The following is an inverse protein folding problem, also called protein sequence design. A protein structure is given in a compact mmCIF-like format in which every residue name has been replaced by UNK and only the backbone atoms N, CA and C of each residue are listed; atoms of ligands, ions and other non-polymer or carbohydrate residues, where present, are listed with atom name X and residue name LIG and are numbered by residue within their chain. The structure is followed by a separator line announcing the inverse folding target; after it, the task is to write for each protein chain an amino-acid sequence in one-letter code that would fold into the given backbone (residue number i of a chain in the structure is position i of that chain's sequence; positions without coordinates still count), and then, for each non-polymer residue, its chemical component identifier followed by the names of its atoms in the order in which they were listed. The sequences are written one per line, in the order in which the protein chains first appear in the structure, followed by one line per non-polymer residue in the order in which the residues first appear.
data_IF_400835123187
#
_entry.id   IF_400835123187
#
_cell.length_a   1.000
_cell.length_b   1.000
_cell.length_c   1.000
_cell.angle_alpha   90.00
_cell.angle_beta   90.00
_cell.angle_gamma   90.00
#
_symmetry.space_group_name_H-M   'P 1'
#
loop_
_entity.id
_entity.type
_entity.pdbx_description
1 polymer ?
#
# COMPACT_ATOMS: atom_id res chain seq x y z
N UNK A 1 -11.75 29.31 11.81
CA UNK A 1 -11.56 28.60 13.02
C UNK A 1 -11.70 27.00 11.61
N UNK A 2 -10.07 26.30 12.62
CA UNK A 2 -10.48 25.03 11.24
C UNK A 2 -10.76 23.47 12.60
N UNK A 3 -11.56 23.42 12.09
CA UNK A 3 -12.62 21.88 12.85
C UNK A 3 -11.47 20.57 12.60
N UNK A 4 -10.83 19.98 13.69
CA UNK A 4 -10.02 18.98 13.76
C UNK A 4 -10.79 17.71 13.33
N UNK A 5 -10.04 16.69 12.55
CA UNK A 5 -10.68 15.64 12.27
C UNK A 5 -11.85 14.67 12.99
N UNK A 6 -11.53 14.91 14.53
CA UNK A 6 -12.29 14.03 15.08
C UNK A 6 -13.54 14.86 15.43
N UNK A 7 -13.73 16.72 15.20
CA UNK A 7 -14.61 17.27 15.64
C UNK A 7 -15.50 17.40 14.34
N UNK A 8 -15.15 17.43 13.14
CA UNK A 8 -15.59 17.27 11.69
C UNK A 8 -16.10 15.86 11.56
N UNK A 9 -15.97 14.60 12.34
CA UNK A 9 -16.94 13.48 12.17
C UNK A 9 -17.76 13.64 13.14
N UNK A 10 -17.80 13.89 13.89
CA UNK A 10 -19.00 14.41 15.30
C UNK A 10 -20.25 15.69 14.05
N UNK A 11 -19.64 15.82 13.51
CA UNK A 11 -20.51 17.31 12.82
C UNK A 11 -20.91 16.63 11.64
N UNK A 12 -20.16 15.95 10.80
CA UNK A 12 -20.63 15.23 9.92
C UNK A 12 -21.86 14.05 10.39
N UNK A 13 -21.61 13.35 11.50
CA UNK A 13 -23.10 12.29 11.97
C UNK A 13 -23.87 13.35 12.48
N UNK A 14 -24.04 14.85 12.78
CA UNK A 14 -24.99 15.47 13.58
C UNK A 14 -25.90 16.31 12.16
N UNK A 15 -25.36 16.94 10.90
CA UNK A 15 -25.49 17.15 9.76
C UNK A 15 -26.14 16.22 8.90
N UNK A 16 -26.01 14.78 9.23
CA UNK A 16 -26.34 13.72 8.53
C UNK A 16 -27.56 12.86 8.83
N UNK A 17 -27.61 13.75 10.56
CA UNK A 17 -28.72 13.40 10.89
C UNK A 17 -29.98 14.23 10.76
N UNK A 18 -29.59 15.73 10.67
CA UNK A 18 -30.73 16.78 10.20
C UNK A 18 -30.80 16.93 9.00
N UNK A 19 -30.29 15.94 7.88
CA UNK A 19 -30.40 15.64 6.37
C UNK A 19 -29.71 17.05 5.84
N UNK A 20 -29.03 17.64 6.10
CA UNK A 20 -27.93 18.53 6.09
C UNK A 20 -26.77 18.85 5.27
N UNK A 21 -26.95 17.50 4.12
CA UNK A 21 -25.55 17.31 3.10
C UNK A 21 -25.23 18.33 2.54
N UNK A 22 -26.11 19.13 2.16
CA UNK A 22 -25.22 20.66 1.69
C UNK A 22 -24.02 21.29 2.30
N UNK A 23 -24.95 21.94 3.77
CA UNK A 23 -23.78 22.33 4.82
C UNK A 23 -22.60 21.79 4.71
N UNK A 24 -22.15 20.38 4.85
CA UNK A 24 -21.24 19.80 4.79
C UNK A 24 -20.27 20.13 3.97
N UNK A 25 -20.65 19.69 2.47
CA UNK A 25 -20.09 20.48 1.21
C UNK A 25 -19.49 21.62 1.28
N UNK A 26 -20.08 22.64 1.74
CA UNK A 26 -20.26 24.14 1.62
C UNK A 26 -18.98 23.59 2.78
N UNK A 27 -18.91 23.77 3.82
CA UNK A 27 -17.96 23.19 4.80
C UNK A 27 -16.55 22.80 4.04
N UNK A 28 -16.77 21.42 3.69
CA UNK A 28 -15.42 21.17 2.75
C UNK A 28 -14.95 21.95 2.03
N UNK A 29 -15.47 22.55 1.09
CA UNK A 29 -15.48 23.87 -0.05
C UNK A 29 -14.68 24.95 0.89
N UNK A 30 -15.36 25.45 1.84
CA UNK A 30 -14.33 26.17 2.78
C UNK A 30 -13.24 26.19 3.38
N UNK A 31 -13.02 24.58 3.13
CA UNK A 31 -11.24 24.03 4.02
C UNK A 31 -11.59 24.34 5.29
N UNK A 32 -13.00 24.41 5.64
CA UNK A 32 -13.16 24.57 7.54
C UNK A 32 -12.52 23.48 8.20
N UNK A 33 -12.71 22.07 7.48
CA UNK A 33 -12.26 20.78 8.38
C UNK A 33 -10.79 20.54 7.86
N UNK A 34 -10.20 20.15 9.05
CA UNK A 34 -8.64 19.51 8.61
C UNK A 34 -8.75 17.73 8.68
N UNK A 35 -8.66 17.93 6.98
CA UNK A 35 -7.99 16.61 6.41
C UNK A 35 -6.92 16.48 6.53
N UNK A 36 -6.41 15.22 6.97
CA UNK A 36 -5.04 15.00 7.15
C UNK A 36 -4.51 15.01 5.50
N UNK A 37 -3.29 15.57 5.89
CA UNK A 37 -2.70 15.45 4.46
C UNK A 37 -2.21 13.93 4.22
N UNK A 38 -2.63 13.40 2.96
CA UNK A 38 -2.63 12.22 2.67
C UNK A 38 -1.25 12.14 1.85
N UNK A 39 0.06 11.12 1.91
CA UNK A 39 0.91 11.06 1.40
C UNK A 39 0.53 10.36 -0.05
N UNK A 40 1.31 11.21 -0.82
CA UNK A 40 1.41 11.14 -2.40
C UNK A 40 2.50 9.77 -2.52
N UNK A 41 1.08 9.11 -3.41
CA UNK A 41 1.92 7.51 -3.72
C UNK A 41 2.67 7.74 -5.11
N UNK A 42 3.85 7.63 -5.16
CA UNK A 42 4.70 7.96 -6.51
C UNK A 42 4.05 6.90 -7.26
N UNK A 43 4.27 6.96 -8.49
CA UNK A 43 3.68 6.65 -9.18
C UNK A 43 4.56 5.74 -10.01
N UNK A 44 5.68 4.69 -9.59
CA UNK A 44 6.42 3.98 -9.65
C UNK A 44 5.52 2.41 -10.12
N UNK A 45 6.31 1.96 -11.21
CA UNK A 45 5.89 0.18 -11.00
C UNK A 45 6.96 -0.51 -10.96
N UNK A 46 6.76 -1.35 -10.07
CA UNK A 46 7.59 -2.03 -9.81
C UNK A 46 7.73 -3.57 -10.85
N UNK A 47 8.81 -3.79 -11.76
CA UNK A 47 9.66 -4.66 -12.33
C UNK A 47 10.95 -5.11 -12.29
N UNK A 48 10.47 -6.06 -12.02
CA UNK A 48 12.08 -7.03 -11.69
C UNK A 48 13.05 -7.16 -12.57
N UNK A 49 12.10 -7.42 -14.09
CA UNK A 49 13.27 -7.24 -14.88
C UNK A 49 14.39 -6.41 -15.41
N UNK A 50 13.99 -5.51 -15.02
CA UNK A 50 14.46 -3.80 -15.28
C UNK A 50 15.82 -3.93 -14.08
N UNK A 51 15.79 -5.03 -12.89
CA UNK A 51 16.69 -4.97 -11.39
C UNK A 51 18.25 -5.83 -12.03
N UNK A 52 19.00 -5.25 -12.00
CA UNK A 52 20.70 -5.85 -11.98
C UNK A 52 20.43 -6.76 -10.77
N UNK A 53 21.01 -8.07 -11.04
CA UNK A 53 21.18 -9.02 -9.71
C UNK A 53 22.22 -8.48 -8.70
N UNK A 54 23.03 -7.89 -8.85
CA UNK A 54 23.93 -7.13 -7.84
C UNK A 54 22.57 -6.30 -6.82
N UNK A 55 22.02 -5.90 -7.60
CA UNK A 55 21.26 -4.58 -6.36
C UNK A 55 19.81 -5.49 -5.74
N UNK A 56 18.95 -6.89 -6.60
CA UNK A 56 18.60 -7.44 -6.46
C UNK A 56 19.02 -8.04 -4.71
N UNK A 57 20.01 -8.77 -5.13
CA UNK A 57 20.72 -9.83 -3.95
C UNK A 57 20.79 -8.87 -2.77
N UNK A 58 21.50 -7.19 -2.90
CA UNK A 58 21.31 -6.07 -1.72
C UNK A 58 19.93 -6.24 -0.77
N UNK A 59 19.35 -6.08 -2.14
CA UNK A 59 17.34 -5.59 -0.98
C UNK A 59 16.90 -6.70 -1.21
N UNK A 60 17.10 -7.96 -1.44
CA UNK A 60 16.08 -9.12 -1.46
C UNK A 60 16.44 -9.94 -1.05
N UNK A 61 18.02 -10.16 -0.86
CA UNK A 61 18.63 -11.33 -0.35
C UNK A 61 19.12 -12.49 -1.60
N UNK A 62 18.35 -12.39 -3.03
CA UNK A 62 18.36 -13.04 -3.93
C UNK A 62 18.53 -12.48 -5.14
N UNK A 63 19.52 -13.32 -6.11
CA UNK A 63 19.30 -12.56 -7.34
C UNK A 63 17.84 -12.58 -8.46
N UNK A 64 17.63 -12.30 -8.90
CA UNK A 64 16.62 -11.65 -10.05
C UNK A 64 16.04 -13.25 -10.37
N UNK A 65 17.22 -14.37 -10.62
CA UNK A 65 16.51 -15.87 -10.96
C UNK A 65 16.10 -16.46 -9.95
N UNK A 66 16.63 -16.01 -8.93
CA UNK A 66 16.41 -16.62 -7.38
C UNK A 66 15.13 -16.21 -6.74
N UNK A 67 14.55 -14.63 -7.24
CA UNK A 67 13.38 -14.36 -6.63
C UNK A 67 12.42 -15.06 -7.39
N UNK A 68 12.31 -15.17 -8.73
CA UNK A 68 11.43 -15.56 -10.35
C UNK A 68 11.11 -17.28 -9.52
N UNK A 69 12.43 -18.13 -9.50
CA UNK A 69 12.65 -19.43 -8.91
C UNK A 69 11.63 -19.55 -7.32
N UNK A 70 11.83 -18.95 -6.76
CA UNK A 70 10.94 -18.84 -5.06
C UNK A 70 9.38 -18.53 -5.60
N UNK A 71 9.16 -17.47 -6.71
CA UNK A 71 7.74 -17.15 -6.77
C UNK A 71 6.85 -18.86 -7.45
N UNK A 72 8.20 -19.49 -8.14
CA UNK A 72 7.47 -20.58 -8.59
C UNK A 72 7.22 -21.37 -8.16
N UNK A 73 8.44 -22.34 -6.71
CA UNK A 73 7.90 -22.85 -5.60
C UNK A 73 7.36 -22.47 -4.60
N UNK A 74 6.90 -21.69 -4.53
CA UNK A 74 5.82 -21.38 -3.53
C UNK A 74 4.26 -21.39 -4.76
N UNK A 75 4.12 -21.68 -5.57
CA UNK A 75 3.09 -21.86 -6.73
C UNK A 75 2.36 -20.40 -6.53
N UNK A 76 2.90 -19.35 -6.85
CA UNK A 76 2.65 -18.22 -6.80
C UNK A 76 1.45 -18.23 -8.22
N UNK A 77 0.01 -17.65 -7.96
CA UNK A 77 -0.52 -17.08 -9.05
C UNK A 77 -0.04 -15.67 -9.65
N UNK A 78 -0.16 -15.74 -11.19
CA UNK A 78 0.46 -14.74 -12.36
C UNK A 78 0.43 -14.01 -11.74
N UNK A 79 -0.95 -13.91 -11.49
CA UNK A 79 -1.36 -12.32 -10.51
C UNK A 79 -2.14 -12.34 -9.60
N UNK A 80 -1.61 -11.39 -8.14
CA UNK A 80 -1.86 -11.34 -6.78
C UNK A 80 -3.13 -10.38 -6.85
N UNK A 81 -4.04 -10.85 -5.98
CA UNK A 81 -5.44 -10.09 -5.96
C UNK A 81 -5.82 -10.03 -4.63
N UNK A 82 -5.55 -8.90 -3.86
CA UNK A 82 -6.04 -8.93 -2.28
C UNK A 82 -7.17 -8.78 -1.72
N UNK A 83 -7.60 -9.12 -0.68
CA UNK A 83 -9.08 -8.68 -0.69
C UNK A 83 -9.80 -7.83 -0.37
N UNK A 84 -8.33 -6.51 -0.38
CA UNK A 84 -8.97 -5.00 -0.26
C UNK A 84 -8.86 -4.43 -1.81
N UNK A 85 -9.00 -5.09 -2.68
CA UNK A 85 -8.71 -5.36 -4.58
C UNK A 85 -7.67 -4.74 -4.75
N UNK A 86 -6.18 -4.95 -4.35
CA UNK A 86 -4.67 -3.94 -4.50
C UNK A 86 -4.60 -6.14 -5.68
N UNK A 87 -4.09 -5.49 -7.01
CA UNK A 87 -3.65 -5.99 -8.00
C UNK A 87 -1.87 -5.71 -7.97
N UNK A 88 -1.35 -7.14 -7.86
CA UNK A 88 -0.07 -7.54 -7.90
C UNK A 88 0.44 -8.47 -8.56
N UNK A 89 2.04 -8.55 -9.85
CA UNK A 89 2.21 -9.45 -10.11
C UNK A 89 2.98 -10.00 -8.90
N UNK A 90 3.19 -11.71 -9.17
CA UNK A 90 3.50 -12.68 -8.12
C UNK A 90 5.15 -12.05 -7.65
N UNK A 91 5.75 -11.65 -8.50
CA UNK A 91 7.26 -10.73 -8.72
C UNK A 91 6.77 -9.78 -7.38
N UNK A 92 6.46 -9.23 -7.82
CA UNK A 92 6.13 -7.85 -7.12
C UNK A 92 5.64 -7.89 -5.77
N UNK A 93 4.68 -9.14 -5.56
CA UNK A 93 4.31 -9.63 -4.03
C UNK A 93 5.22 -10.48 -3.53
N UNK A 94 5.77 -11.19 -3.81
CA UNK A 94 7.34 -12.01 -3.48
C UNK A 94 8.22 -10.72 -3.00
N UNK A 95 8.94 -9.93 -3.69
CA UNK A 95 9.61 -9.11 -3.74
C UNK A 95 9.20 -8.12 -2.18
N UNK A 96 8.03 -7.21 -2.34
CA UNK A 96 7.28 -6.76 -1.05
C UNK A 96 7.74 -7.86 0.53
N UNK A 97 7.43 -8.84 0.13
CA UNK A 97 7.73 -10.14 0.99
C UNK A 97 9.06 -9.93 1.80
N UNK A 98 9.96 -10.45 0.60
CA UNK A 98 11.24 -10.66 1.19
C UNK A 98 11.89 -9.41 1.63
N UNK A 99 11.85 -7.92 0.75
CA UNK A 99 12.42 -6.81 1.27
C UNK A 99 12.15 -6.54 2.72
N UNK A 100 10.65 -6.56 2.67
CA UNK A 100 10.38 -6.78 4.47
C UNK A 100 11.13 -7.39 5.61
N UNK A 101 11.50 -8.61 5.24
CA UNK A 101 12.19 -9.51 5.90
C UNK A 101 13.09 -9.88 6.05
N UNK A 102 14.32 -9.11 4.89
CA UNK A 102 15.85 -9.02 4.78
C UNK A 102 16.41 -8.34 5.57
N UNK A 103 15.34 -6.63 6.30
CA UNK A 103 16.00 -6.12 7.26
C UNK A 103 14.26 -5.54 7.95
N UNK A 104 14.46 -4.76 9.02
CA UNK A 104 13.60 -4.25 10.03
C UNK A 104 12.90 -2.61 9.11
N UNK A 105 11.31 -2.73 8.36
CA UNK A 105 11.93 -1.44 7.75
C UNK A 105 10.13 -0.90 7.89
N UNK A 106 9.68 0.41 7.98
CA UNK A 106 8.43 1.01 7.46
C UNK A 106 7.78 0.15 6.16
N UNK A 107 6.25 0.82 6.08
CA UNK A 107 5.76 0.68 4.72
C UNK A 107 5.93 1.54 4.30
N UNK A 108 5.68 2.73 4.92
CA UNK A 108 6.40 4.32 4.31
C UNK A 108 7.58 3.99 3.57
N UNK A 109 8.34 3.71 3.90
CA UNK A 109 9.81 3.66 3.23
C UNK A 109 10.03 2.66 1.97
N UNK A 110 8.55 1.90 2.07
CA UNK A 110 8.57 0.98 0.95
C UNK A 110 8.20 1.51 -0.21
N UNK A 111 7.04 2.26 0.15
CA UNK A 111 6.09 3.38 -0.76
C UNK A 111 6.98 3.75 -1.98
N UNK A 112 8.45 4.07 -1.78
CA UNK A 112 9.15 4.97 -2.90
C UNK A 112 9.53 3.44 -4.05
N UNK A 113 9.74 2.40 -3.38
CA UNK A 113 10.18 1.78 -4.38
C UNK A 113 8.84 0.76 -5.10
N UNK A 114 7.94 0.38 -4.62
CA UNK A 114 6.63 -0.27 -5.13
C UNK A 114 5.43 0.84 -6.04
N UNK A 115 5.81 1.89 -5.49
CA UNK A 115 4.73 2.76 -5.59
C UNK A 115 3.21 2.66 -5.36
N UNK A 116 3.46 1.99 -3.81
CA UNK A 116 1.74 1.42 -3.23
C UNK A 116 1.42 2.26 -2.30
N UNK A 117 0.65 2.04 -1.83
CA UNK A 117 0.25 3.00 -0.45
C UNK A 117 0.24 2.07 0.92
N UNK A 118 0.70 2.20 2.04
CA UNK A 118 0.91 1.59 3.01
C UNK A 118 0.27 0.33 3.37
N UNK A 119 -0.95 0.51 3.48
CA UNK A 119 -2.24 -0.37 3.50
C UNK A 119 -2.82 -1.11 2.38
N UNK A 120 -1.91 -0.77 1.09
CA UNK A 120 -1.72 -1.91 -0.14
C UNK A 120 -0.13 -3.00 0.23
N UNK A 121 0.97 -2.51 0.28
CA UNK A 121 1.75 -3.23 0.88
C UNK A 121 1.67 -4.35 2.27
N UNK A 122 0.67 -3.39 3.40
CA UNK A 122 0.34 -4.25 4.36
C UNK A 122 -0.66 -5.94 3.85
N UNK A 123 -1.37 -4.94 3.30
CA UNK A 123 -1.91 -6.56 2.60
C UNK A 123 -1.42 -7.54 1.53
N UNK A 124 -0.56 -7.18 0.77
CA UNK A 124 0.43 -7.89 -0.70
C UNK A 124 0.86 -8.57 0.77
N UNK A 125 1.84 -8.20 2.03
CA UNK A 125 2.37 -8.80 2.51
C UNK A 125 1.45 -9.79 3.19
N UNK A 126 0.48 -9.36 3.85
CA UNK A 126 -0.44 -10.94 4.82
C UNK A 126 -1.10 -11.67 4.02
N UNK A 127 -1.41 -11.38 2.93
CA UNK A 127 -1.66 -12.59 1.35
C UNK A 127 -0.53 -13.35 1.22
N UNK A 128 0.92 -12.85 1.22
CA UNK A 128 1.96 -13.38 0.94
C UNK A 128 2.08 -14.68 2.50
N UNK A 129 1.92 -14.08 3.26
CA UNK A 129 2.22 -15.20 4.73
C UNK A 129 0.96 -15.90 5.20
N UNK A 130 0.09 -15.70 4.46
CA UNK A 130 -1.92 -16.56 4.69
C UNK A 130 -1.28 -17.86 3.64
N UNK A 131 -0.87 -17.03 2.26
CA UNK A 131 -0.99 -18.39 1.42
C UNK A 131 0.34 -19.25 1.20
N UNK A 132 1.18 -19.12 1.97
CA UNK A 132 2.65 -19.95 2.03
C UNK A 132 2.65 -21.34 3.56
N UNK A 133 1.19 -21.31 3.84
CA UNK A 133 0.90 -22.25 4.66
C UNK A 133 -0.04 -23.09 4.31
#
# INVERSE_FOLDING_TARGET
MQLTQHEGFELLLVLFALNEETTWMALQQAGLLNSPERPLIPDVRFDLSTYGDASATKDFRFDVNGIKLLANLFALPAVVITEGGDRCIREEALAVMVYRLSYPRRLHDMMGKFGRSTSALSRIFLWMSISAV
#
